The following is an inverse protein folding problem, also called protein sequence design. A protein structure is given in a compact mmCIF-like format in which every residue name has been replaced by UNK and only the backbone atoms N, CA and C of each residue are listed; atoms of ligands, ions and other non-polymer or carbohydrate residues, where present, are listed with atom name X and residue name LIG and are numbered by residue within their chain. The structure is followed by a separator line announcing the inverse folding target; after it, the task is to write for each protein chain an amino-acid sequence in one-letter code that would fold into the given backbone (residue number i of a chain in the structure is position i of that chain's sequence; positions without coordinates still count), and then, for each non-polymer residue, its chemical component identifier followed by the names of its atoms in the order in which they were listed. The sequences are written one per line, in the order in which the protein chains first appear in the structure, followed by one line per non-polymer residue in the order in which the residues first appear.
data_IF_493919736285
#
_entry.id   IF_493919736285
#
_cell.length_a   1.000
_cell.length_b   1.000
_cell.length_c   1.000
_cell.angle_alpha   90.00
_cell.angle_beta   90.00
_cell.angle_gamma   90.00
#
_symmetry.space_group_name_H-M   'P 1'
#
loop_
_entity.id
_entity.type
_entity.pdbx_description
1 polymer ?
#
# COMPACT_ATOMS: atom_id res chain seq x y z
N UNK A 1 15.94 -4.76 0.74
CA UNK A 1 14.33 -3.94 0.62
C UNK A 1 13.77 -5.18 1.83
N UNK A 2 12.39 -4.46 2.39
CA UNK A 2 11.55 -5.02 3.40
C UNK A 2 10.43 -5.65 2.21
N UNK A 3 9.98 -5.66 1.32
CA UNK A 3 8.98 -5.85 0.24
C UNK A 3 9.26 -6.44 -1.24
N UNK A 4 8.47 -7.19 -1.14
CA UNK A 4 8.67 -8.01 -2.72
C UNK A 4 7.44 -7.83 -3.46
N UNK A 5 7.98 -7.49 -5.25
CA UNK A 5 6.75 -7.05 -6.15
C UNK A 5 5.85 -8.77 -5.93
N UNK A 6 4.31 -8.58 -5.99
CA UNK A 6 3.86 -9.90 -6.00
C UNK A 6 4.40 -10.69 -6.90
N UNK A 7 4.49 -10.36 -8.54
CA UNK A 7 5.17 -10.97 -9.16
C UNK A 7 6.22 -11.31 -9.52
N UNK A 8 6.87 -10.95 -8.73
CA UNK A 8 8.49 -11.80 -8.34
C UNK A 8 9.56 -10.43 -9.32
N UNK A 9 8.67 -9.33 -9.90
CA UNK A 9 9.29 -8.34 -10.60
C UNK A 9 10.36 -7.39 -9.36
N UNK A 10 11.08 -7.25 -9.63
CA UNK A 10 12.05 -6.35 -8.16
C UNK A 10 12.50 -5.32 -9.35
N UNK A 11 11.98 -4.99 -10.42
CA UNK A 11 12.48 -3.57 -11.08
C UNK A 11 11.00 -2.85 -10.74
N UNK A 12 9.84 -3.70 -10.03
CA UNK A 12 8.79 -2.67 -9.95
C UNK A 12 8.60 -2.43 -8.38
N UNK A 13 10.10 -2.41 -7.73
CA UNK A 13 9.43 -2.14 -6.57
C UNK A 13 10.79 -0.86 -6.31
N UNK A 14 10.10 0.36 -5.58
CA UNK A 14 10.43 1.87 -5.17
C UNK A 14 10.96 0.88 -3.46
N UNK A 15 12.64 0.47 -3.39
CA UNK A 15 13.20 0.08 -2.32
C UNK A 15 13.43 1.38 -1.82
N UNK A 16 13.46 2.47 -1.85
CA UNK A 16 14.03 3.32 -1.46
C UNK A 16 13.51 3.93 0.15
N UNK A 17 14.12 4.17 1.60
CA UNK A 17 13.79 3.90 2.70
C UNK A 17 13.65 5.39 2.84
N UNK A 18 12.57 6.51 3.25
CA UNK A 18 12.36 7.59 3.69
C UNK A 18 12.81 8.02 5.42
N UNK A 19 13.04 9.01 5.43
CA UNK A 19 13.73 8.98 6.93
C UNK A 19 13.81 10.38 6.86
N UNK A 20 13.13 10.91 8.20
CA UNK A 20 12.74 12.23 8.14
C UNK A 20 12.99 12.54 9.75
N UNK A 21 14.29 13.40 10.19
CA UNK A 21 14.14 13.52 11.89
C UNK A 21 13.86 15.06 12.09
N UNK A 22 13.07 15.51 12.77
CA UNK A 22 12.82 16.33 13.55
C UNK A 22 13.12 16.40 15.08
N UNK A 23 14.00 17.74 14.96
CA UNK A 23 14.90 17.84 16.19
C UNK A 23 14.74 19.58 16.78
N UNK A 24 14.71 19.36 18.14
CA UNK A 24 14.08 21.02 18.48
C UNK A 24 15.33 21.66 18.39
N UNK A 25 15.65 23.22 17.55
CA UNK A 25 16.75 23.89 17.52
C UNK A 25 17.50 24.06 18.63
N UNK A 26 17.02 24.49 20.20
CA UNK A 26 17.69 24.32 21.07
C UNK A 26 18.41 23.37 21.89
N UNK A 27 17.84 22.08 21.19
CA UNK A 27 18.20 20.23 21.91
C UNK A 27 17.52 20.08 22.85
N UNK A 28 16.58 20.47 23.21
CA UNK A 28 15.67 20.49 24.76
C UNK A 28 14.48 19.47 24.28
N UNK A 29 13.94 19.80 22.97
CA UNK A 29 12.84 18.89 22.74
C UNK A 29 13.23 17.54 22.52
N UNK A 30 12.07 16.48 22.78
CA UNK A 30 12.33 15.49 22.14
C UNK A 30 12.26 15.38 20.70
N UNK A 31 13.03 14.44 19.78
CA UNK A 31 13.66 14.14 18.42
C UNK A 31 12.38 13.77 18.33
N UNK A 32 11.51 13.11 16.85
CA UNK A 32 10.42 12.76 16.36
C UNK A 32 11.08 12.06 15.00
N UNK A 33 11.02 10.98 14.40
CA UNK A 33 11.07 10.64 13.88
C UNK A 33 10.07 9.97 12.52
N UNK A 34 9.90 10.20 11.29
CA UNK A 34 9.17 9.41 10.27
C UNK A 34 9.89 8.79 9.27
N UNK A 35 9.22 7.34 9.52
CA UNK A 35 9.69 6.45 8.54
C UNK A 35 8.98 5.91 7.47
N UNK A 36 9.37 6.01 6.22
CA UNK A 36 8.37 5.51 4.67
C UNK A 36 8.98 4.17 4.36
N UNK A 37 8.47 3.13 4.88
CA UNK A 37 8.51 2.03 4.06
C UNK A 37 7.74 1.17 2.79
N UNK A 38 7.53 0.57 2.56
CA UNK A 38 6.94 0.01 1.05
C UNK A 38 6.88 -1.29 1.41
N UNK A 39 5.74 -1.77 1.37
CA UNK A 39 5.33 -3.34 1.57
C UNK A 39 3.81 -3.24 2.54
N UNK A 40 3.39 -3.95 2.27
CA UNK A 40 2.21 -4.28 3.03
C UNK A 40 2.03 -4.92 4.20
N UNK A 41 1.29 -4.08 5.60
CA UNK A 41 1.57 -4.84 6.85
C UNK A 41 0.22 -6.10 6.93
N UNK A 42 0.37 -7.34 6.09
CA UNK A 42 -0.07 -8.56 6.66
C UNK A 42 1.32 -9.52 6.30
N UNK A 43 2.11 -9.27 7.27
CA UNK A 43 2.97 -10.61 7.61
C UNK A 43 2.09 -11.51 8.33
N UNK A 44 1.99 -11.27 9.65
CA UNK A 44 0.73 -12.24 9.98
C UNK A 44 -0.60 -12.21 9.54
N UNK A 45 -0.54 -14.16 9.28
CA UNK A 45 -1.55 -14.60 8.29
C UNK A 45 -2.78 -14.63 9.09
N UNK A 46 -3.83 -14.72 8.32
CA UNK A 46 -5.00 -15.50 8.64
C UNK A 46 -5.88 -16.14 9.79
N UNK A 47 -4.72 -16.67 10.24
CA UNK A 47 -4.58 -17.67 11.64
C UNK A 47 -4.14 -16.39 12.87
N UNK A 48 -3.68 -15.24 12.85
CA UNK A 48 -3.95 -13.92 13.67
C UNK A 48 -5.41 -13.42 13.91
N UNK A 49 -5.95 -13.60 14.91
CA UNK A 49 -7.87 -13.14 15.02
C UNK A 49 -7.69 -11.52 16.10
N UNK A 50 -5.85 -11.43 16.26
CA UNK A 50 -6.05 -10.43 17.02
C UNK A 50 -5.37 -9.10 16.28
N UNK A 51 -5.84 -7.94 17.08
CA UNK A 51 -5.88 -6.48 16.12
C UNK A 51 -4.50 -6.32 16.21
N UNK A 52 -3.81 -6.44 15.27
CA UNK A 52 -2.16 -5.76 15.18
C UNK A 52 -1.70 -4.93 14.42
N UNK A 53 -0.85 -3.74 14.25
CA UNK A 53 0.18 -3.13 13.90
C UNK A 53 1.20 -3.50 12.48
N UNK A 54 1.00 -4.94 13.10
CA UNK A 54 1.85 -5.96 12.32
C UNK A 54 3.64 -5.50 12.26
N UNK A 55 4.33 -5.56 11.18
CA UNK A 55 5.58 -5.34 11.63
C UNK A 55 5.84 -4.11 11.76
N UNK A 56 4.88 -3.33 11.32
CA UNK A 56 4.90 -1.93 11.17
C UNK A 56 5.03 -0.83 12.68
N UNK A 57 4.11 -1.94 13.33
CA UNK A 57 4.16 -1.79 14.71
C UNK A 57 5.27 -2.16 15.74
N UNK A 58 5.95 -3.45 14.82
CA UNK A 58 7.46 -3.69 16.07
C UNK A 58 8.39 -3.30 15.55
N UNK A 59 8.36 -2.85 14.29
CA UNK A 59 9.76 -1.81 14.08
C UNK A 59 9.24 -0.42 14.43
N UNK A 60 8.59 0.20 14.38
CA UNK A 60 8.24 1.17 15.38
C UNK A 60 9.04 1.34 16.96
N UNK A 61 8.61 0.41 17.52
CA UNK A 61 8.52 -0.36 18.92
C UNK A 61 9.99 0.09 18.72
N UNK A 62 11.02 -1.06 18.10
CA UNK A 62 12.44 -1.25 18.16
C UNK A 62 13.34 0.11 17.92
N UNK A 63 12.32 1.61 17.38
CA UNK A 63 13.33 2.51 16.71
C UNK A 63 13.38 3.10 18.02
N UNK A 64 11.61 3.17 18.68
CA UNK A 64 11.76 4.48 20.03
C UNK A 64 11.81 4.05 21.54
N UNK A 65 12.70 2.67 20.67
CA UNK A 65 13.42 1.63 22.01
C UNK A 65 14.78 2.49 21.97
N UNK A 66 15.43 2.06 20.67
CA UNK A 66 16.38 2.58 20.33
C UNK A 66 16.90 3.40 20.37
N UNK A 67 16.04 4.80 20.04
CA UNK A 67 16.64 6.47 19.91
C UNK A 67 15.64 7.29 21.18
N UNK A 68 14.90 6.31 21.70
CA UNK A 68 13.91 7.63 23.08
C UNK A 68 13.31 8.61 22.74
N UNK A 69 12.94 8.19 20.70
CA UNK A 69 12.10 9.41 20.92
C UNK A 69 10.46 8.81 20.17
N UNK A 70 9.96 9.27 19.44
CA UNK A 70 8.76 9.47 18.88
C UNK A 70 8.88 8.82 17.64
N UNK A 71 8.42 7.96 16.99
CA UNK A 71 8.16 7.12 15.60
C UNK A 71 7.02 6.94 15.25
N UNK A 72 6.61 7.90 13.75
CA UNK A 72 5.87 7.72 13.22
C UNK A 72 6.05 6.89 12.21
N UNK A 73 5.22 5.81 11.20
CA UNK A 73 5.82 5.23 10.11
C UNK A 73 4.30 5.54 9.42
N UNK A 74 5.20 5.56 7.88
CA UNK A 74 4.29 5.38 6.94
C UNK A 74 4.20 4.50 5.96
N UNK A 75 3.16 4.22 5.25
CA UNK A 75 3.26 2.72 3.72
C UNK A 75 3.39 4.01 2.62
N UNK A 76 4.24 3.33 1.83
CA UNK A 76 4.87 3.74 0.57
C UNK A 76 3.76 3.46 -0.58
N UNK A 77 3.86 3.52 -2.06
CA UNK A 77 2.78 2.87 -2.81
C UNK A 77 3.12 1.35 -2.93
N UNK A 78 2.41 0.63 -1.91
CA UNK A 78 2.65 -0.97 -1.89
C UNK A 78 1.33 -1.85 -2.35
N UNK A 79 0.42 -1.06 -3.13
CA UNK A 79 -0.34 -1.91 -3.64
C UNK A 79 -0.08 -3.31 -4.42
N UNK A 80 0.89 -3.23 -5.27
CA UNK A 80 1.50 -5.01 -5.69
C UNK A 80 2.58 -5.11 -4.69
N UNK A 81 2.85 -5.07 -3.33
CA UNK A 81 4.01 -4.86 -2.58
C UNK A 81 3.81 -5.87 -1.35
N UNK A 82 4.06 -6.93 -1.31
CA UNK A 82 3.84 -7.92 0.27
C UNK A 82 5.06 -7.92 0.72
N UNK A 83 5.20 -7.90 1.98
CA UNK A 83 6.09 -8.15 3.11
C UNK A 83 7.35 -9.55 2.49
N UNK A 84 8.51 -8.90 2.40
CA UNK A 84 9.14 -9.73 2.09
C UNK A 84 9.62 -11.99 2.61
N UNK A 85 9.04 -11.24 4.25
CA UNK A 85 8.62 -12.58 4.76
C UNK A 85 7.40 -13.47 4.38
N UNK A 86 6.30 -13.27 3.84
CA UNK A 86 5.17 -12.78 3.81
C UNK A 86 5.30 -14.71 3.33
N UNK A 87 5.80 -14.76 1.79
CA UNK A 87 5.87 -15.85 0.84
C UNK A 87 6.46 -17.10 2.08
N UNK A 88 7.59 -16.88 2.55
CA UNK A 88 8.13 -18.47 3.44
C UNK A 88 6.55 -18.23 4.65
N UNK A 89 6.44 -18.06 4.89
CA UNK A 89 5.35 -17.97 5.95
C UNK A 89 3.93 -18.69 5.27
N UNK A 90 3.50 -18.01 4.12
CA UNK A 90 2.62 -19.18 3.41
C UNK A 90 2.81 -19.97 2.83
N UNK A 91 4.54 -20.21 2.27
CA UNK A 91 4.93 -21.93 1.94
C UNK A 91 4.66 -22.40 3.30
N UNK A 92 4.93 -22.54 4.71
CA UNK A 92 5.22 -22.96 5.74
C UNK A 92 3.69 -23.29 6.19
N UNK A 93 3.03 -22.78 6.08
CA UNK A 93 1.48 -22.60 6.22
C UNK A 93 0.85 -23.50 5.45
N UNK A 94 0.67 -23.67 4.04
CA UNK A 94 0.62 -24.51 2.79
C UNK A 94 1.37 -26.02 3.12
N UNK A 95 2.79 -26.14 3.37
CA UNK A 95 2.60 -27.25 3.52
C UNK A 95 2.35 -27.96 4.34
N UNK A 96 1.56 -27.80 5.25
CA UNK A 96 1.49 -27.83 6.95
C UNK A 96 -0.44 -27.99 6.72
N UNK A 97 -0.96 -27.82 6.22
CA UNK A 97 -2.23 -27.21 5.95
C UNK A 97 -3.10 -28.42 5.78
N UNK A 98 -2.98 -29.63 5.28
CA UNK A 98 -3.33 -30.86 5.71
C UNK A 98 -3.32 -31.62 7.14
N UNK A 99 -2.58 -30.82 7.93
CA UNK A 99 -2.19 -31.58 9.38
C UNK A 99 -3.20 -30.08 10.08
N UNK A 100 -3.99 -28.99 9.80
CA UNK A 100 -4.22 -28.24 10.23
C UNK A 100 -5.93 -29.10 9.79
N UNK A 101 -6.39 -28.83 8.42
CA UNK A 101 -7.34 -29.63 7.84
C UNK A 101 -7.80 -30.63 9.05
N UNK A 102 -7.00 -31.83 9.45
CA UNK A 102 -7.44 -33.20 10.42
C UNK A 102 -7.21 -32.46 11.85
N UNK A 103 -6.98 -31.36 12.46
CA UNK A 103 -7.08 -30.77 13.87
C UNK A 103 -8.09 -29.59 14.27
N UNK A 104 -8.58 -29.02 12.81
CA UNK A 104 -9.38 -28.06 13.07
C UNK A 104 -8.47 -26.90 13.62
N UNK A 105 -8.66 -25.63 13.57
CA UNK A 105 -7.81 -24.48 14.45
C UNK A 105 -7.74 -24.66 15.87
N UNK A 106 -7.37 -25.67 16.45
CA UNK A 106 -7.01 -26.29 17.75
C UNK A 106 -5.99 -25.12 18.17
N UNK A 107 -6.03 -24.79 19.57
CA UNK A 107 -5.18 -24.93 20.69
C UNK A 107 -3.61 -25.31 20.11
N UNK A 108 -3.62 -26.61 20.00
CA UNK A 108 -2.37 -27.23 20.01
C UNK A 108 -1.77 -26.45 18.28
N UNK A 109 -2.84 -25.99 16.84
CA UNK A 109 -2.49 -25.80 16.10
C UNK A 109 -1.98 -24.49 16.71
N UNK A 110 -2.30 -23.47 17.04
CA UNK A 110 -1.98 -22.38 17.29
C UNK A 110 -0.70 -22.56 18.21
N UNK A 111 -0.55 -23.15 19.36
CA UNK A 111 1.10 -23.35 20.38
C UNK A 111 1.77 -23.44 18.88
N UNK A 112 1.76 -24.34 17.63
CA UNK A 112 2.39 -24.52 16.83
C UNK A 112 2.96 -23.39 16.13
N UNK A 113 2.12 -23.11 14.89
CA UNK A 113 1.87 -22.58 13.88
C UNK A 113 2.01 -20.32 13.76
N UNK A 114 1.56 -20.00 15.19
CA UNK A 114 1.56 -19.11 15.29
C UNK A 114 2.96 -18.44 15.78
N UNK A 115 3.86 -19.39 15.98
CA UNK A 115 5.49 -19.04 16.03
C UNK A 115 5.95 -18.08 15.13
N UNK A 116 5.63 -19.30 13.68
CA UNK A 116 6.56 -18.72 12.71
C UNK A 116 5.81 -17.63 12.15
N UNK A 117 4.80 -17.62 12.02
CA UNK A 117 4.34 -15.75 12.14
C UNK A 117 4.90 -14.62 12.26
N UNK A 118 4.83 -15.21 13.68
CA UNK A 118 5.91 -14.15 14.78
C UNK A 118 6.76 -14.09 14.33
N UNK A 119 8.19 -14.88 13.87
CA UNK A 119 9.27 -14.68 13.88
C UNK A 119 9.30 -14.10 12.13
N UNK A 120 8.31 -14.46 11.78
CA UNK A 120 8.27 -13.44 10.32
C UNK A 120 8.25 -11.94 10.41
N UNK A 121 7.26 -11.57 11.30
CA UNK A 121 6.84 -10.17 11.89
C UNK A 121 8.65 -9.74 12.51
N UNK A 122 8.88 -10.34 13.40
CA UNK A 122 10.29 -9.72 14.05
C UNK A 122 11.15 -9.87 13.05
N UNK A 123 11.26 -10.33 12.81
CA UNK A 123 12.55 -10.45 11.25
C UNK A 123 12.69 -9.34 10.30
N UNK A 124 11.42 -9.18 9.73
CA UNK A 124 10.65 -7.74 8.97
C UNK A 124 11.15 -6.68 9.71
N UNK A 125 10.57 -6.78 11.54
CA UNK A 125 10.56 -5.32 11.88
C UNK A 125 12.52 -4.98 11.89
N UNK A 126 13.14 -6.23 12.27
CA UNK A 126 14.45 -5.92 12.57
C UNK A 126 15.35 -5.51 10.95
N UNK A 127 14.65 -5.83 10.03
CA UNK A 127 15.24 -5.30 9.15
C UNK A 127 14.89 -3.85 8.40
N UNK A 128 13.94 -3.57 8.97
CA UNK A 128 13.46 -2.18 9.09
C UNK A 128 14.29 -1.14 10.20
N UNK A 129 14.82 -1.57 11.22
CA UNK A 129 15.20 -1.44 12.21
C UNK A 129 16.71 -0.87 11.48
N UNK A 130 17.51 -2.27 11.40
CA UNK A 130 18.67 -2.03 10.53
C UNK A 130 19.05 -1.23 9.50
N UNK A 131 17.67 -0.83 8.80
CA UNK A 131 18.19 -0.44 7.52
C UNK A 131 17.86 1.58 8.21
N UNK A 132 17.21 1.41 8.95
CA UNK A 132 17.55 3.06 9.81
C UNK A 132 18.96 3.21 10.51
N UNK A 133 19.14 2.08 11.05
CA UNK A 133 19.90 2.49 11.99
C UNK A 133 21.64 2.32 11.10
N UNK A 134 21.81 1.90 10.08
CA UNK A 134 22.65 1.96 8.95
C UNK A 134 22.95 3.21 8.59
N UNK A 135 21.81 4.09 8.80
CA UNK A 135 22.20 5.73 8.07
C UNK A 135 22.04 6.63 9.49
N UNK A 136 21.64 6.33 9.88
CA UNK A 136 20.94 7.08 11.52
C UNK A 136 21.88 7.81 11.94
N UNK A 137 22.97 7.68 12.22
CA UNK A 137 24.27 8.62 12.95
C UNK A 137 24.68 9.60 11.46
N UNK A 138 24.51 9.15 10.26
CA UNK A 138 24.76 10.09 9.22
C UNK A 138 23.88 11.00 8.81
N UNK A 139 22.84 11.24 9.66
CA UNK A 139 21.73 12.07 9.35
C UNK A 139 22.29 13.16 9.82
N UNK A 140 22.30 14.42 8.95
CA UNK A 140 22.58 15.79 8.72
C UNK A 140 20.87 16.49 9.37
N UNK A 141 21.24 17.61 10.44
CA UNK A 141 20.06 18.64 10.82
C UNK A 141 20.24 19.85 10.01
N UNK A 142 19.35 19.88 9.20
CA UNK A 142 19.24 21.57 8.37
C UNK A 142 18.21 22.66 9.57
N UNK A 143 18.39 23.70 9.19
CA UNK A 143 16.99 24.80 9.62
C UNK A 143 15.99 24.23 9.02
N UNK A 144 14.76 23.83 9.89
CA UNK A 144 12.96 23.92 8.59
C UNK A 144 12.57 25.42 8.19
N UNK A 145 12.82 25.40 7.31
CA UNK A 145 12.33 26.64 6.31
C UNK A 145 11.06 26.15 5.54
N UNK A 146 10.93 25.12 5.59
CA UNK A 146 9.45 25.24 4.93
C UNK A 146 8.47 24.13 5.70
N UNK A 147 7.67 24.14 5.58
CA UNK A 147 6.37 23.32 6.12
C UNK A 147 5.26 23.52 4.94
N UNK A 148 4.48 22.61 4.12
CA UNK A 148 3.73 23.67 3.04
C UNK A 148 2.94 22.05 3.20
N UNK A 149 1.51 22.34 3.18
CA UNK A 149 0.31 21.67 3.14
C UNK A 149 -0.44 21.83 1.48
N UNK A 150 -0.35 20.82 0.51
CA UNK A 150 -1.37 21.31 -0.31
C UNK A 150 -2.24 19.85 -0.90
N UNK A 151 -3.30 20.02 -1.87
CA UNK A 151 -4.17 19.35 -2.42
C UNK A 151 -4.27 19.37 -3.80
N UNK A 152 -4.44 18.75 -4.62
CA UNK A 152 -4.85 18.65 -6.27
C UNK A 152 -5.90 17.93 -6.22
N UNK A 153 -6.89 18.11 -6.99
CA UNK A 153 -8.02 16.88 -6.97
C UNK A 153 -8.18 16.82 -8.52
N UNK A 154 -8.05 15.34 -9.15
CA UNK A 154 -8.46 14.44 -10.43
C UNK A 154 -9.96 13.86 -10.14
N UNK A 155 -10.49 13.93 -11.48
CA UNK A 155 -11.72 13.31 -11.75
C UNK A 155 -11.49 12.08 -12.86
N UNK A 156 -11.17 10.84 -12.01
CA UNK A 156 -11.32 10.09 -13.14
C UNK A 156 -12.47 8.85 -12.94
N UNK A 157 -12.60 8.33 -14.20
CA UNK A 157 -13.29 7.39 -14.52
C UNK A 157 -13.48 5.94 -14.43
N UNK A 158 -14.49 4.89 -14.42
CA UNK A 158 -14.41 3.71 -14.07
C UNK A 158 -16.00 3.18 -14.84
N UNK A 159 -15.60 2.57 -15.84
CA UNK A 159 -16.43 1.92 -16.87
C UNK A 159 -17.40 1.07 -16.21
N UNK A 160 -18.77 1.17 -16.52
CA UNK A 160 -19.55 -0.60 -15.96
C UNK A 160 -19.48 -1.41 -16.97
N UNK A 161 -19.65 -2.30 -16.35
CA UNK A 161 -19.17 -3.45 -17.72
C UNK A 161 -20.40 -4.44 -18.20
N UNK A 162 -20.72 -4.37 -19.41
CA UNK A 162 -22.04 -5.23 -19.41
C UNK A 162 -21.62 -6.38 -18.49
N UNK A 163 -23.23 -7.21 -18.64
CA UNK A 163 -23.68 -8.37 -17.98
C UNK A 163 -22.77 -9.34 -17.98
N UNK A 164 -22.52 -9.90 -19.66
CA UNK A 164 -21.51 -11.30 -20.15
C UNK A 164 -20.48 -10.72 -19.27
N UNK A 165 -19.86 -9.46 -19.56
CA UNK A 165 -18.17 -9.07 -19.02
C UNK A 165 -17.99 -9.73 -17.80
N UNK A 166 -19.09 -9.09 -16.98
CA UNK A 166 -19.60 -9.32 -14.99
C UNK A 166 -19.52 -10.69 -14.87
N UNK A 167 -20.50 -11.39 -15.40
CA UNK A 167 -20.45 -12.54 -15.36
C UNK A 167 -19.26 -13.62 -15.14
N UNK A 168 -18.72 -13.32 -16.76
CA UNK A 168 -17.36 -13.71 -16.63
C UNK A 168 -16.30 -13.22 -15.18
N UNK A 169 -16.17 -11.99 -14.86
CA UNK A 169 -15.45 -11.59 -13.69
C UNK A 169 -16.23 -12.36 -12.53
N UNK A 170 -16.83 -12.41 -12.11
CA UNK A 170 -17.51 -12.89 -11.18
C UNK A 170 -17.21 -14.56 -11.02
N UNK A 171 -17.44 -15.33 -12.29
CA UNK A 171 -17.48 -16.78 -12.15
C UNK A 171 -15.84 -16.59 -11.70
N UNK A 172 -14.82 -16.09 -12.08
CA UNK A 172 -13.58 -16.16 -12.14
C UNK A 172 -12.83 -16.14 -10.65
N UNK A 173 -13.42 -15.06 -10.33
CA UNK A 173 -12.98 -14.26 -8.62
C UNK A 173 -13.89 -15.34 -8.09
N UNK A 174 -15.14 -15.84 -8.00
CA UNK A 174 -15.19 -17.66 -7.54
C UNK A 174 -14.29 -18.81 -7.72
N UNK A 175 -13.58 -18.85 -8.27
CA UNK A 175 -12.85 -20.09 -9.19
C UNK A 175 -11.28 -20.16 -8.23
N UNK A 176 -10.77 -18.86 -8.29
CA UNK A 176 -9.36 -18.05 -8.56
C UNK A 176 -9.30 -17.79 -7.34
N UNK A 177 -10.54 -16.90 -6.56
CA UNK A 177 -10.22 -16.42 -5.28
C UNK A 177 -11.49 -16.40 -4.14
N UNK A 178 -12.32 -17.22 -4.55
CA UNK A 178 -13.07 -17.83 -3.46
C UNK A 178 -14.28 -16.48 -3.20
N UNK A 179 -14.68 -15.20 -4.23
CA UNK A 179 -15.20 -14.45 -4.07
C UNK A 179 -16.19 -14.44 -4.60
N UNK A 180 -17.44 -14.22 -3.70
CA UNK A 180 -18.85 -14.56 -3.78
C UNK A 180 -19.11 -13.11 -4.94
N UNK A 181 -19.25 -13.15 -6.30
CA UNK A 181 -20.00 -11.76 -6.68
C UNK A 181 -21.60 -11.55 -7.16
N UNK A 182 -22.14 -12.68 -6.10
CA UNK A 182 -23.67 -12.27 -6.21
C UNK A 182 -24.13 -11.18 -5.95
N UNK A 183 -23.88 -10.35 -5.49
CA UNK A 183 -23.80 -9.46 -4.59
C UNK A 183 -23.60 -7.73 -5.66
N UNK A 184 -22.63 -8.05 -6.05
CA UNK A 184 -21.43 -7.29 -7.18
C UNK A 184 -22.34 -7.27 -8.31
N UNK A 185 -22.74 -8.66 -8.99
CA UNK A 185 -23.64 -8.79 -10.07
C UNK A 185 -25.17 -7.92 -9.71
N UNK A 186 -25.53 -7.95 -8.78
CA UNK A 186 -26.94 -7.23 -8.66
C UNK A 186 -26.45 -5.28 -8.73
N UNK A 187 -25.85 -4.96 -8.18
CA UNK A 187 -25.27 -3.96 -8.40
C UNK A 187 -24.67 -3.33 -10.04
N UNK A 188 -24.44 -4.05 -10.47
CA UNK A 188 -23.99 -3.92 -11.73
C UNK A 188 -24.94 -3.76 -12.83
N UNK A 189 -25.89 -5.04 -12.77
CA UNK A 189 -27.34 -5.06 -13.23
C UNK A 189 -28.10 -4.16 -12.86
N UNK A 190 -28.27 -3.02 -11.83
CA UNK A 190 -28.94 -2.06 -11.71
C UNK A 190 -28.59 -0.24 -11.97
N UNK A 191 -27.01 -0.85 -12.36
CA UNK A 191 -26.35 0.34 -12.81
C UNK A 191 -26.99 0.70 -14.38
N UNK A 192 -26.87 -0.77 -15.28
CA UNK A 192 -27.31 -0.78 -16.66
C UNK A 192 -28.61 -0.45 -16.55
N UNK A 193 -29.32 -1.39 -15.57
CA UNK A 193 -30.95 -0.80 -16.19
C UNK A 193 -31.15 0.65 -15.93
N UNK A 194 -30.55 1.18 -15.28
CA UNK A 194 -30.76 2.72 -14.64
C UNK A 194 -29.64 3.79 -16.05
N UNK A 195 -29.73 3.30 -16.67
CA UNK A 195 -28.26 3.91 -18.00
C UNK A 195 -26.97 4.01 -17.39
N UNK A 196 -26.62 3.64 -16.14
CA UNK A 196 -25.12 4.60 -15.84
C UNK A 196 -24.30 3.22 -16.55
N UNK A 197 -23.80 4.15 -17.54
CA UNK A 197 -22.47 3.34 -17.48
C UNK A 197 -21.01 3.69 -17.54
N UNK A 198 -20.90 4.83 -16.38
CA UNK A 198 -19.64 5.04 -16.37
C UNK A 198 -20.01 5.66 -15.03
N UNK A 199 -19.03 4.89 -13.80
CA UNK A 199 -18.95 6.10 -12.52
C UNK A 199 -17.67 6.99 -12.61
N UNK A 200 -17.51 7.59 -11.33
CA UNK A 200 -16.54 8.81 -11.35
C UNK A 200 -16.07 8.47 -9.83
N UNK A 201 -14.46 8.93 -9.92
CA UNK A 201 -14.04 9.28 -8.19
C UNK A 201 -13.54 10.57 -8.30
N UNK A 202 -13.45 11.99 -7.64
CA UNK A 202 -12.71 12.58 -7.29
C UNK A 202 -11.29 12.48 -6.09
N UNK A 203 -10.45 12.12 -6.85
CA UNK A 203 -9.26 11.82 -6.22
C UNK A 203 -8.45 13.19 -5.69
N UNK A 204 -8.30 13.04 -4.62
CA UNK A 204 -7.47 13.90 -3.79
C UNK A 204 -5.84 13.25 -4.06
N UNK A 205 -4.90 14.64 -4.21
CA UNK A 205 -3.26 14.33 -4.14
C UNK A 205 -3.00 15.22 -3.04
N UNK A 206 -2.62 14.55 -1.97
CA UNK A 206 -1.88 15.54 -0.53
C UNK A 206 -0.75 15.50 -0.73
N UNK A 207 0.14 16.59 -0.59
CA UNK A 207 1.61 17.10 -0.94
C UNK A 207 1.72 17.65 0.59
N UNK A 208 2.83 17.10 1.39
CA UNK A 208 3.47 17.74 2.25
C UNK A 208 4.79 17.81 1.92
N UNK A 209 4.85 18.98 1.99
CA UNK A 209 6.61 19.56 1.80
C UNK A 209 7.13 19.81 3.65
N UNK A 210 8.47 19.45 2.81
CA UNK A 210 9.09 19.51 4.40
C UNK A 210 10.60 20.02 3.55
N UNK A 211 11.47 20.90 3.33
CA UNK A 211 12.39 21.53 2.80
C UNK A 211 12.66 21.21 1.14
N UNK A 212 13.05 20.51 0.97
CA UNK A 212 13.33 20.23 -0.34
C UNK A 212 12.65 18.94 -0.29
N UNK A 213 12.20 17.99 0.62
CA UNK A 213 11.70 16.51 0.65
C UNK A 213 10.37 16.54 0.61
N UNK A 214 8.93 16.02 -0.48
CA UNK A 214 8.10 15.79 -0.39
C UNK A 214 7.06 14.48 -0.03
N UNK A 215 5.98 14.07 0.84
CA UNK A 215 5.34 13.15 0.91
C UNK A 215 4.28 13.69 -0.23
N UNK A 216 3.97 12.86 -0.80
CA UNK A 216 2.72 12.90 -1.94
C UNK A 216 2.28 11.69 -1.58
N UNK A 217 0.64 12.03 -2.12
CA UNK A 217 -0.09 10.37 -1.59
C UNK A 217 -1.37 10.31 -1.97
N UNK A 218 -2.49 9.66 -2.24
CA UNK A 218 -3.51 9.50 -2.86
C UNK A 218 -3.96 8.60 -1.69
N UNK A 219 -5.62 8.26 -1.58
CA UNK A 219 -6.39 7.46 -0.93
C UNK A 219 -6.55 6.05 -1.72
N UNK A 220 -5.45 5.73 -2.67
CA UNK A 220 -5.75 4.50 -3.42
C UNK A 220 -4.59 3.39 -3.10
N UNK A 221 -4.81 2.40 -3.27
CA UNK A 221 -3.27 1.28 -3.48
C UNK A 221 -3.03 0.83 -3.95
N UNK A 222 -1.96 2.31 -4.46
CA UNK A 222 -1.48 2.41 -5.97
C UNK A 222 -0.45 1.54 -5.65
N UNK A 223 -0.07 0.93 -7.22
CA UNK A 223 0.86 0.40 -7.34
C UNK A 223 2.26 0.55 -7.71
N UNK A 224 3.62 -0.05 -7.02
CA UNK A 224 4.71 0.63 -6.41
C UNK A 224 5.37 1.44 -8.10
N UNK A 225 5.32 0.88 -8.89
CA UNK A 225 5.72 1.18 -10.23
C UNK A 225 5.41 2.74 -10.38
N UNK A 226 4.52 3.15 -10.24
CA UNK A 226 3.49 4.67 -10.40
C UNK A 226 4.83 5.36 -9.25
N UNK A 227 4.86 5.00 -8.20
CA UNK A 227 5.98 6.05 -7.45
C UNK A 227 7.36 6.08 -7.90
N UNK A 228 7.71 5.12 -9.01
CA UNK A 228 9.53 4.83 -9.42
C UNK A 228 9.26 5.53 -10.83
N UNK A 229 8.03 5.68 -11.34
CA UNK A 229 7.90 6.67 -12.40
C UNK A 229 7.71 8.08 -12.18
N UNK A 230 7.18 8.71 -10.99
CA UNK A 230 7.19 9.44 -10.45
C UNK A 230 8.51 10.36 -10.20
N UNK A 231 9.06 10.05 -9.61
CA UNK A 231 9.97 10.32 -8.91
C UNK A 231 11.70 10.23 -9.70
N UNK A 232 11.51 9.22 -10.72
CA UNK A 232 12.51 9.27 -12.02
C UNK A 232 12.07 10.25 -12.59
N UNK A 233 10.74 10.95 -13.53
CA UNK A 233 10.45 11.30 -14.39
C UNK A 233 10.68 13.35 -14.03
N UNK A 234 10.09 13.09 -12.59
CA UNK A 234 10.18 14.76 -11.80
C UNK A 234 12.04 14.95 -11.40
N UNK A 235 12.51 13.76 -11.68
CA UNK A 235 14.08 14.01 -11.18
C UNK A 235 14.38 14.57 -9.69
N UNK A 236 13.42 13.68 -8.61
CA UNK A 236 13.64 14.04 -7.41
C UNK A 236 13.46 13.20 -6.69
N UNK A 237 14.61 13.12 -6.08
CA UNK A 237 14.96 11.51 -5.37
C UNK A 237 14.41 11.94 -3.46
N UNK A 238 13.42 13.34 -3.15
CA UNK A 238 13.08 13.01 -2.27
C UNK A 238 11.52 13.22 -2.40
N UNK A 239 11.16 12.96 -3.66
CA UNK A 239 9.54 12.96 -3.60
C UNK A 239 9.18 11.55 -3.26
N UNK A 240 8.54 11.35 -2.74
CA UNK A 240 7.73 9.76 -2.05
C UNK A 240 6.13 10.10 -2.05
N UNK A 241 5.64 9.33 -2.90
CA UNK A 241 4.82 9.05 -3.41
C UNK A 241 4.09 7.51 -2.89
N UNK A 242 3.22 8.14 -2.36
CA UNK A 242 2.35 7.01 -1.03
C UNK A 242 0.87 6.65 -1.26
N UNK A 243 0.52 5.28 -0.80
CA UNK A 243 -0.93 5.10 -0.91
C UNK A 243 -1.40 5.39 0.32
N UNK A 244 -2.92 4.93 0.39
CA UNK A 244 -3.58 5.32 1.72
C UNK A 244 -4.02 6.44 2.10
N UNK A 245 -3.65 7.31 1.42
CA UNK A 245 -3.29 8.95 1.75
C UNK A 245 -4.75 9.27 1.99
N UNK A 246 -5.33 9.72 3.53
CA UNK A 246 -7.18 10.24 3.53
C UNK A 246 -7.65 9.58 3.24
N UNK A 247 -7.61 8.11 2.71
CA UNK A 247 -8.67 7.50 2.75
C UNK A 247 -8.26 6.40 1.87
N UNK A 248 -8.89 4.91 1.76
CA UNK A 248 -8.97 4.12 0.94
C UNK A 248 -10.06 3.32 -0.10
N UNK A 249 -9.54 4.17 -1.62
CA UNK A 249 -10.67 4.25 -2.44
C UNK A 249 -10.11 2.93 -3.92
N UNK A 250 -10.05 1.86 -3.51
CA UNK A 250 -9.76 0.76 -4.30
C UNK A 250 -7.91 0.94 -4.63
N UNK A 251 -7.56 -0.13 -5.62
CA UNK A 251 -6.20 -0.65 -6.07
C UNK A 251 -6.15 1.03 -6.75
N UNK A 252 -5.14 0.88 -7.75
CA UNK A 252 -4.72 1.79 -8.55
C UNK A 252 -3.63 1.01 -9.59
N UNK A 253 -3.65 0.63 -10.43
CA UNK A 253 -2.85 -0.57 -10.85
C UNK A 253 -2.28 0.30 -12.16
N UNK A 254 -1.18 -0.38 -12.66
CA UNK A 254 -0.60 0.59 -13.77
C UNK A 254 -1.44 -0.22 -14.84
N UNK A 255 -1.01 0.31 -16.09
CA UNK A 255 -1.76 0.00 -17.13
C UNK A 255 -1.68 -1.39 -17.87
N UNK A 256 -0.10 -1.69 -17.51
CA UNK A 256 0.10 -3.36 -17.83
C UNK A 256 -0.58 -4.06 -16.81
N UNK A 257 -0.78 -4.08 -15.38
CA UNK A 257 -1.14 -4.76 -14.29
C UNK A 257 -2.42 -4.25 -14.21
N UNK A 258 -3.12 -4.00 -14.74
CA UNK A 258 -4.96 -3.32 -15.56
C UNK A 258 -5.17 -4.74 -16.86
N UNK A 259 -4.48 -4.74 -17.86
CA UNK A 259 -4.78 -5.96 -18.47
C UNK A 259 -4.03 -7.28 -18.03
N UNK A 260 -4.03 -7.84 -16.72
CA UNK A 260 -3.61 -8.90 -16.32
C UNK A 260 -4.67 -9.21 -15.65
N UNK A 261 -5.55 -8.21 -14.99
CA UNK A 261 -6.45 -8.28 -14.02
C UNK A 261 -5.85 -8.73 -12.84
N UNK A 262 -7.11 -10.03 -12.28
CA UNK A 262 -6.75 -10.90 -11.34
C UNK A 262 -7.34 -9.85 -9.44
N UNK A 263 -6.63 -10.12 -8.74
CA UNK A 263 -7.37 -9.44 -7.45
C UNK A 263 -7.65 -8.26 -7.05
N UNK A 264 -5.86 -7.85 -7.55
CA UNK A 264 -5.87 -6.09 -7.01
C UNK A 264 -6.33 -5.06 -8.48
N UNK A 265 -6.58 -6.03 -9.35
CA UNK A 265 -7.30 -5.39 -10.73
C UNK A 265 -9.55 -5.66 -10.57
N UNK A 266 -9.50 -6.90 -10.38
CA UNK A 266 -10.76 -6.90 -10.88
C UNK A 266 -11.58 -7.35 -9.72
N UNK A 267 -11.30 -8.54 -8.69
CA UNK A 267 -12.25 -9.27 -7.72
C UNK A 267 -11.76 -8.35 -6.88
N UNK A 268 -11.24 -7.52 -6.27
CA UNK A 268 -10.80 -7.03 -5.04
C UNK A 268 -12.37 -6.03 -5.34
N UNK A 269 -13.01 -5.41 -6.29
CA UNK A 269 -14.44 -4.30 -6.56
C UNK A 269 -15.39 -5.31 -6.13
N UNK A 270 -15.03 -6.75 -6.58
CA UNK A 270 -16.93 -7.55 -6.04
C UNK A 270 -16.65 -7.03 -4.47
N UNK A 271 -15.86 -7.33 -3.73
CA UNK A 271 -15.73 -6.75 -2.44
C UNK A 271 -15.86 -5.48 -1.74
N UNK A 272 -15.11 -4.18 -2.47
CA UNK A 272 -15.18 -3.32 -2.11
C UNK A 272 -15.68 -2.16 -2.42
N UNK A 273 -16.54 -2.41 -3.84
CA UNK A 273 -17.59 -1.48 -4.13
C UNK A 273 -18.25 -1.15 -3.20
N UNK A 274 -19.04 -1.31 -2.43
CA UNK A 274 -20.08 -0.35 -1.26
C UNK A 274 -19.41 0.60 -0.80
N UNK A 275 -17.86 0.17 -0.35
CA UNK A 275 -16.61 1.30 0.36
C UNK A 275 -16.73 2.63 -0.64
N UNK A 276 -16.09 2.08 -1.72
CA UNK A 276 -15.24 3.47 -2.77
C UNK A 276 -16.51 3.71 -3.60
N UNK A 277 -17.51 3.03 -3.66
CA UNK A 277 -18.67 3.60 -4.59
C UNK A 277 -18.20 3.12 -5.93
N UNK A 278 -17.82 2.58 -6.84
CA UNK A 278 -17.51 2.08 -7.89
C UNK A 278 -17.70 0.44 -7.94
N UNK A 279 -18.35 -0.46 -9.10
CA UNK A 279 -18.41 -1.75 -9.77
C UNK A 279 -16.83 -1.95 -10.42
N UNK A 280 -16.42 -1.22 -10.58
CA UNK A 280 -14.83 -1.50 -11.75
C UNK A 280 -13.64 -0.90 -11.18
N UNK A 281 -12.78 -1.07 -11.40
CA UNK A 281 -11.41 -0.44 -11.13
C UNK A 281 -11.31 1.13 -11.58
N UNK A 282 -10.67 1.97 -11.31
CA UNK A 282 -10.34 3.74 -12.48
C UNK A 282 -10.05 2.50 -13.74
N UNK A 283 -10.14 3.71 -14.52
CA UNK A 283 -9.57 3.14 -16.01
C UNK A 283 -8.57 2.94 -16.35
N UNK A 284 -8.00 2.05 -17.06
CA UNK A 284 -6.54 1.72 -17.56
C UNK A 284 -5.54 2.94 -17.51
N UNK A 285 -5.89 4.25 -17.90
CA UNK A 285 -5.03 5.28 -18.25
C UNK A 285 -4.94 6.18 -16.85
N UNK A 286 -5.36 5.59 -15.71
CA UNK A 286 -6.01 6.35 -14.51
C UNK A 286 -4.54 6.55 -14.03
N UNK A 287 -3.75 5.79 -13.62
CA UNK A 287 -2.02 5.10 -13.05
C UNK A 287 -1.09 6.39 -13.69
N UNK A 288 -1.41 6.57 -15.14
CA UNK A 288 -0.61 7.30 -16.20
C UNK A 288 -1.08 9.23 -15.84
N UNK A 289 -2.23 9.16 -16.05
CA UNK A 289 -2.56 10.41 -15.92
C UNK A 289 -2.58 10.97 -14.56
N UNK A 290 -2.39 10.61 -13.88
CA UNK A 290 -2.09 10.33 -11.66
C UNK A 290 -0.61 11.12 -11.71
N UNK A 291 0.22 10.08 -12.37
CA UNK A 291 1.79 10.17 -12.97
C UNK A 291 2.17 11.69 -12.93
N UNK A 292 1.61 11.52 -14.06
CA UNK A 292 1.72 12.87 -14.78
C UNK A 292 1.26 14.33 -13.48
N UNK A 293 0.43 14.14 -13.29
CA UNK A 293 0.08 14.86 -12.67
C UNK A 293 0.73 15.50 -11.06
N UNK A 294 1.00 14.63 -10.53
CA UNK A 294 2.23 15.11 -9.08
C UNK A 294 3.54 15.67 -10.17
N UNK A 295 3.74 14.78 -10.78
CA UNK A 295 4.89 15.40 -11.66
C UNK A 295 5.03 17.40 -12.23
N UNK A 296 3.35 17.04 -12.87
CA UNK A 296 3.55 18.80 -13.46
C UNK A 296 3.28 19.32 -11.72
N UNK A 297 3.03 18.90 -10.75
CA UNK A 297 2.21 19.78 -9.41
C UNK A 297 3.72 20.02 -8.91
N UNK A 298 4.41 18.67 -8.93
CA UNK A 298 6.29 18.96 -8.31
C UNK A 298 6.76 20.27 -9.15
N UNK A 299 6.73 20.04 -10.55
CA UNK A 299 7.48 21.35 -11.47
C UNK A 299 7.27 22.62 -10.74
N UNK A 300 5.73 22.67 -11.11
CA UNK A 300 4.67 24.10 -10.27
C UNK A 300 5.30 24.90 -8.93
N UNK A 301 5.43 23.97 -8.39
CA UNK A 301 5.34 24.15 -6.70
C UNK A 301 7.57 24.02 -6.37
N UNK A 302 7.97 23.68 -6.63
CA UNK A 302 8.96 23.40 -6.91
C UNK A 302 10.39 24.85 -7.08
N UNK A 303 9.59 24.79 -8.51
CA UNK A 303 9.85 26.56 -9.11
C UNK A 303 9.93 27.53 -8.26
#
# INVERSE_FOLDING_TARGET
TVGVNRRNEPEQMDGRLGILKLAARDGKGKEVLLIRVTAHANVLSGDNYFISADYIGAARKRLEEAYGCPVMMVQGAAGDIRPRYHQDNMEYVEIHCWEMARKGFSQEYRQKYVPQSRRALEQMAEDVFRSVDAVYASLVLMPLERVEIRSSFCRFAADVPDMERAEKIAEEAEREGEIDGRMWLKEVKRLLDEGIQKQYADIEIQYLFVNQGCLCGVPNEAMCRIAIDIWKEAEAPLLFFNGYTNGCSSYLPTAEEYDKGGYEVLWSNLVYYPYHGRVMPLNRDTAGKMAAQVVEDWRKISS
#
